data_IF_932315837056
#
_entry.id   IF_932315837056
#
_cell.length_a   1.000
_cell.length_b   1.000
_cell.length_c   1.000
_cell.angle_alpha   90.00
_cell.angle_beta   90.00
_cell.angle_gamma   90.00
#
_symmetry.space_group_name_H-M   'P 1'
#
loop_
_entity.id
_entity.type
_entity.pdbx_description
1 polymer ?
#
# COMPACT_ATOMS: atom_id res chain seq x y z
N UNK A 1 -26.12 -19.96 22.73
CA UNK A 1 -25.29 -18.69 21.84
C UNK A 1 -25.55 -18.96 20.55
N UNK A 2 -26.38 -17.36 20.24
CA UNK A 2 -27.07 -17.58 18.84
C UNK A 2 -25.98 -17.52 18.01
N UNK A 3 -26.15 -17.56 16.67
CA UNK A 3 -25.05 -17.58 15.64
C UNK A 3 -24.40 -16.23 15.42
N UNK A 4 -25.41 -14.97 15.32
CA UNK A 4 -25.91 -13.58 15.78
C UNK A 4 -24.38 -13.23 16.63
N UNK A 5 -24.27 -13.38 17.73
CA UNK A 5 -23.80 -13.34 19.00
C UNK A 5 -21.67 -13.23 18.29
N UNK A 6 -21.91 -14.68 17.88
CA UNK A 6 -20.49 -14.79 17.52
C UNK A 6 -19.94 -14.07 16.53
N UNK A 7 -20.91 -13.30 15.24
CA UNK A 7 -20.73 -12.65 14.30
C UNK A 7 -20.62 -11.01 14.46
N UNK A 8 -21.33 -10.74 15.38
CA UNK A 8 -21.29 -9.52 15.98
C UNK A 8 -20.00 -9.45 16.67
N UNK A 9 -19.15 -10.15 17.68
CA UNK A 9 -18.18 -10.05 17.71
C UNK A 9 -17.12 -10.37 17.44
N UNK A 10 -17.23 -10.90 16.15
CA UNK A 10 -15.89 -11.51 15.40
C UNK A 10 -14.84 -9.84 14.80
N UNK A 11 -15.52 -8.76 14.49
CA UNK A 11 -14.49 -8.20 13.92
C UNK A 11 -13.92 -7.11 15.40
N UNK A 12 -14.53 -7.44 16.49
CA UNK A 12 -13.70 -6.85 18.30
C UNK A 12 -12.69 -7.97 17.88
N UNK A 13 -12.74 -9.33 18.32
CA UNK A 13 -11.87 -10.05 18.64
C UNK A 13 -10.76 -9.73 17.49
N UNK A 14 -10.82 -9.39 16.29
CA UNK A 14 -9.67 -9.40 15.30
C UNK A 14 -9.02 -8.14 15.33
N UNK A 15 -9.59 -6.77 15.73
CA UNK A 15 -9.57 -5.45 15.98
C UNK A 15 -8.56 -5.89 16.92
N UNK A 16 -9.57 -6.20 18.08
CA UNK A 16 -7.90 -5.97 19.98
C UNK A 16 -6.96 -7.18 19.36
N UNK A 17 -6.67 -8.24 18.67
CA UNK A 17 -5.79 -9.25 18.45
C UNK A 17 -4.64 -8.14 17.62
N UNK A 18 -5.08 -7.63 16.75
CA UNK A 18 -3.81 -6.62 15.72
C UNK A 18 -3.52 -5.56 17.06
N UNK A 19 -4.49 -5.16 17.59
CA UNK A 19 -4.18 -3.74 18.33
C UNK A 19 -3.00 -4.82 19.58
N UNK A 20 -3.26 -5.71 20.01
CA UNK A 20 -2.81 -5.84 21.05
C UNK A 20 -1.17 -6.45 20.29
N UNK A 21 -1.25 -6.98 19.08
CA UNK A 21 0.04 -7.41 18.12
C UNK A 21 0.96 -6.58 18.24
N UNK A 22 0.64 -5.31 17.99
CA UNK A 22 1.20 -4.10 17.39
C UNK A 22 1.57 -3.31 18.98
N UNK A 23 0.74 -3.34 19.94
CA UNK A 23 1.21 -2.54 21.37
C UNK A 23 2.45 -3.01 21.87
N UNK A 24 2.13 -4.80 22.17
CA UNK A 24 3.65 -5.02 22.92
C UNK A 24 5.15 -4.72 22.39
N UNK A 25 4.89 -4.24 21.29
CA UNK A 25 6.39 -3.72 20.52
C UNK A 25 6.40 -2.38 19.86
N UNK A 26 5.47 -1.25 20.48
CA UNK A 26 5.18 0.07 20.16
C UNK A 26 6.23 0.94 19.98
N UNK A 27 6.88 0.72 20.87
CA UNK A 27 8.48 1.61 21.03
C UNK A 27 9.35 1.07 19.98
N UNK A 28 9.79 -0.25 19.18
CA UNK A 28 10.30 -0.59 18.49
C UNK A 28 9.68 -0.55 16.73
N UNK A 29 8.47 -0.29 16.63
CA UNK A 29 7.98 0.04 15.39
C UNK A 29 8.37 1.61 14.82
N UNK A 30 7.65 1.21 13.69
CA UNK A 30 7.73 2.15 12.56
C UNK A 30 6.95 3.37 12.45
N UNK A 31 6.92 4.34 12.29
CA UNK A 31 6.33 5.51 12.53
C UNK A 31 4.68 5.23 11.76
N UNK A 32 4.54 4.50 10.57
CA UNK A 32 3.49 3.69 9.91
C UNK A 32 2.51 2.64 11.01
N UNK A 33 3.94 1.89 11.36
CA UNK A 33 2.75 1.02 12.40
C UNK A 33 2.86 1.67 13.51
N UNK A 34 2.85 2.35 13.96
CA UNK A 34 2.17 3.20 15.51
C UNK A 34 1.30 3.36 15.12
N UNK A 35 0.87 4.08 13.78
CA UNK A 35 -0.63 4.79 13.46
C UNK A 35 -1.38 3.33 13.57
N UNK A 36 -0.82 2.59 12.36
CA UNK A 36 -1.41 1.45 12.61
C UNK A 36 -2.25 1.12 13.87
N UNK A 37 -1.57 0.89 14.69
CA UNK A 37 -1.94 0.64 16.30
C UNK A 37 -2.82 1.28 16.94
N UNK A 38 -2.80 2.92 16.70
CA UNK A 38 -3.72 3.60 17.45
C UNK A 38 -5.22 3.40 16.47
N UNK A 39 -5.09 2.85 14.90
CA UNK A 39 -6.19 2.53 14.10
C UNK A 39 -7.17 1.35 15.07
N UNK A 40 -6.17 0.31 15.35
CA UNK A 40 -6.83 -0.92 15.65
C UNK A 40 -7.73 -0.41 17.15
N UNK A 41 -6.67 0.67 18.13
CA UNK A 41 -7.37 1.01 19.04
C UNK A 41 -8.78 1.50 19.07
N UNK A 42 -9.03 2.51 17.97
CA UNK A 42 -10.33 2.68 17.44
C UNK A 42 -11.17 2.25 17.12
N UNK A 43 -10.70 1.14 16.52
CA UNK A 43 -11.28 0.06 16.05
C UNK A 43 -11.51 -0.96 16.95
N UNK A 44 -11.16 -1.02 17.75
CA UNK A 44 -11.60 -1.88 18.83
C UNK A 44 -12.80 -1.24 19.52
N UNK A 45 -12.52 0.06 20.30
CA UNK A 45 -13.65 0.72 20.45
C UNK A 45 -14.77 0.76 19.73
N UNK A 46 -14.95 1.10 18.60
CA UNK A 46 -16.07 0.84 17.76
C UNK A 46 -16.79 -0.45 17.33
N UNK A 47 -15.92 -1.44 17.61
CA UNK A 47 -16.59 -2.70 17.56
C UNK A 47 -17.16 -3.29 18.77
N UNK A 48 -16.51 -2.42 19.60
CA UNK A 48 -17.51 -2.96 21.58
C UNK A 48 -18.33 -2.17 21.61
N UNK A 49 -18.47 -0.96 20.57
CA UNK A 49 -19.76 -0.39 20.82
C UNK A 49 -21.20 -0.66 19.83
N UNK A 50 -20.59 -1.81 18.74
CA UNK A 50 -21.57 -2.30 17.67
C UNK A 50 -21.94 -3.63 18.70
N UNK A 51 -20.98 -4.74 19.48
CA UNK A 51 -21.36 -5.93 20.01
C UNK A 51 -22.23 -5.51 21.27
N UNK A 52 -22.16 -3.92 22.09
CA UNK A 52 -22.54 -3.67 22.67
C UNK A 52 -24.19 -3.60 22.38
N UNK A 53 -24.23 -2.60 21.52
CA UNK A 53 -25.51 -2.91 20.55
C UNK A 53 -26.42 -3.76 20.27
N UNK A 54 -25.92 -4.92 19.04
CA UNK A 54 -26.54 -6.09 18.95
C UNK A 54 -26.89 -6.87 20.24
N UNK A 55 -25.98 -7.27 21.15
CA UNK A 55 -25.79 -8.06 22.20
C UNK A 55 -26.54 -7.98 23.71
N UNK A 56 -26.42 -6.29 24.21
CA UNK A 56 -26.80 -6.35 25.33
C UNK A 56 -27.98 -4.87 25.40
N UNK A 57 -28.10 -4.08 24.63
CA UNK A 57 -29.42 -3.50 25.06
C UNK A 57 -30.52 -3.73 23.79
N UNK A 58 -31.39 -4.55 24.99
CA UNK A 58 -32.41 -5.00 24.50
C UNK A 58 -33.78 -4.65 23.07
N UNK A 59 -33.23 -2.83 23.57
CA UNK A 59 -33.99 -1.81 22.31
C UNK A 59 -33.19 -1.47 20.95
N UNK A 60 -32.23 -2.35 20.78
CA UNK A 60 -31.11 -1.86 20.11
C UNK A 60 -30.52 -0.24 20.06
N UNK A 61 -30.62 0.46 20.87
CA UNK A 61 -30.61 1.57 21.16
C UNK A 61 -28.96 2.28 22.14
N UNK A 62 -28.17 2.20 22.06
CA UNK A 62 -27.07 3.06 22.94
C UNK A 62 -27.28 4.09 24.00
N UNK A 63 -27.23 4.06 24.84
CA UNK A 63 -27.10 5.52 25.67
C UNK A 63 -26.51 6.56 25.16
N UNK A 64 -26.67 7.53 25.03
CA UNK A 64 -26.09 8.49 24.67
C UNK A 64 -24.86 8.84 24.44
N UNK A 65 -24.16 8.90 25.69
CA UNK A 65 -22.45 8.70 26.03
C UNK A 65 -21.89 7.61 25.27
N UNK A 66 -22.49 6.77 24.73
CA UNK A 66 -21.91 5.57 24.39
C UNK A 66 -22.12 5.69 22.54
N UNK A 67 -23.12 6.45 22.23
CA UNK A 67 -23.47 6.55 21.02
C UNK A 67 -22.77 7.90 20.29
N UNK A 68 -22.42 8.59 21.50
CA UNK A 68 -21.50 9.67 21.11
C UNK A 68 -20.32 9.28 20.92
N UNK A 69 -19.58 8.23 21.79
CA UNK A 69 -18.64 7.60 21.59
C UNK A 69 -18.14 6.90 20.41
N UNK A 70 -19.44 6.03 19.87
CA UNK A 70 -19.53 5.53 18.52
C UNK A 70 -19.47 6.70 17.32
N UNK A 71 -20.33 7.51 17.75
CA UNK A 71 -19.86 8.86 16.18
C UNK A 71 -18.39 8.91 16.24
N UNK A 72 -17.78 9.29 17.69
CA UNK A 72 -16.17 9.72 17.52
C UNK A 72 -15.20 8.40 16.93
N UNK A 73 -15.50 7.70 16.99
CA UNK A 73 -14.76 6.43 16.74
C UNK A 73 -15.09 6.27 15.42
N UNK A 74 -16.16 6.19 14.57
CA UNK A 74 -16.51 6.24 13.27
C UNK A 74 -15.92 7.29 12.56
N UNK A 75 -15.97 8.45 12.39
CA UNK A 75 -15.48 9.24 12.14
C UNK A 75 -14.00 9.62 12.11
N UNK A 76 -13.39 8.95 13.05
CA UNK A 76 -11.85 8.86 13.23
C UNK A 76 -10.98 7.98 12.54
N UNK A 77 -12.07 6.56 11.95
CA UNK A 77 -11.29 5.53 11.54
C UNK A 77 -10.45 5.99 10.18
N UNK A 78 -11.20 6.41 9.16
CA UNK A 78 -10.95 6.96 7.92
C UNK A 78 -10.13 7.88 8.66
N UNK A 79 -10.24 9.18 8.63
CA UNK A 79 -9.14 9.91 8.51
C UNK A 79 -7.48 9.53 9.33
N UNK A 80 -7.57 8.71 10.57
CA UNK A 80 -6.34 7.72 10.96
C UNK A 80 -6.03 6.31 9.92
N UNK A 81 -6.75 6.13 9.19
CA UNK A 81 -6.09 5.62 7.83
C UNK A 81 -5.62 6.30 6.82
N UNK A 82 -5.87 7.22 6.66
CA UNK A 82 -5.57 8.25 5.71
C UNK A 82 -4.19 8.61 6.59
N UNK A 83 -3.93 8.99 7.38
CA UNK A 83 -2.39 8.73 8.33
C UNK A 83 -1.36 8.11 7.83
N UNK A 84 -2.31 6.84 8.09
CA UNK A 84 -1.27 5.72 8.27
C UNK A 84 -0.95 5.18 6.78
N UNK A 85 -1.58 5.99 5.59
CA UNK A 85 -1.27 6.63 4.12
C UNK A 85 -0.01 7.26 4.17
N UNK A 86 -0.29 8.40 4.72
CA UNK A 86 0.67 8.90 4.62
C UNK A 86 1.74 9.03 5.12
N UNK A 87 2.36 8.23 6.59
CA UNK A 87 3.44 7.56 7.28
C UNK A 87 3.83 6.34 6.19
N UNK A 88 3.30 5.90 5.46
CA UNK A 88 3.16 4.76 4.54
C UNK A 88 4.53 5.45 3.01
N UNK A 89 3.88 6.53 3.10
CA UNK A 89 4.45 7.50 1.55
C UNK A 89 5.48 8.26 1.89
N UNK A 90 6.22 8.43 3.10
CA UNK A 90 7.35 9.25 3.19
C UNK A 90 6.69 10.73 3.63
N UNK A 91 5.50 10.55 3.86
CA UNK A 91 5.02 12.04 4.64
C UNK A 91 4.77 12.64 5.94
N UNK A 92 5.27 13.54 5.90
CA UNK A 92 5.17 13.98 7.24
C UNK A 92 4.07 14.74 7.44
N UNK A 93 3.02 14.72 8.37
CA UNK A 93 1.54 15.20 8.79
C UNK A 93 1.72 15.84 9.77
N UNK A 94 2.09 17.64 9.61
CA UNK A 94 2.14 18.29 11.07
C UNK A 94 0.64 18.31 11.79
N UNK A 95 1.27 18.11 13.45
CA UNK A 95 0.35 17.84 13.97
C UNK A 95 -0.70 18.84 14.38
N UNK A 96 -0.90 19.96 13.62
CA UNK A 96 -2.32 20.58 13.30
C UNK A 96 -2.99 20.04 12.28
N UNK A 97 -2.44 19.81 11.50
CA UNK A 97 -2.95 19.53 10.20
C UNK A 97 -3.54 17.71 10.61
N UNK A 98 -3.48 16.82 11.70
CA UNK A 98 -3.24 15.75 11.96
C UNK A 98 -4.98 16.47 13.24
N UNK A 99 -4.67 17.24 13.86
CA UNK A 99 -5.89 17.69 14.41
C UNK A 99 -7.13 18.01 13.41
N UNK A 100 -6.54 18.84 12.37
CA UNK A 100 -7.64 19.57 11.61
C UNK A 100 -8.69 18.23 11.08
N UNK A 101 -7.68 17.06 10.60
CA UNK A 101 -8.47 16.03 9.70
C UNK A 101 -9.09 15.16 11.00
N UNK A 102 -9.47 15.37 12.39
CA UNK A 102 -9.72 14.41 13.18
C UNK A 102 -10.81 15.20 14.08
N UNK A 103 -10.75 16.51 13.61
CA UNK A 103 -11.45 17.77 14.49
C UNK A 103 -12.92 17.48 14.09
N UNK A 104 -13.85 16.99 12.64
CA UNK A 104 -14.69 16.88 12.19
C UNK A 104 -15.44 15.85 13.30
N UNK A 105 -14.55 14.74 13.52
CA UNK A 105 -15.36 13.50 14.24
C UNK A 105 -15.35 14.14 15.56
N UNK A 106 -14.60 14.06 16.26
CA UNK A 106 -14.56 15.06 17.82
C UNK A 106 -15.62 16.13 18.00
N UNK A 107 -15.78 17.13 17.06
CA UNK A 107 -16.79 18.29 17.05
C UNK A 107 -18.28 17.85 17.00
N UNK A 108 -18.57 16.64 15.95
CA UNK A 108 -20.12 16.15 15.82
C UNK A 108 -20.54 15.19 17.18
N UNK A 109 -19.62 14.62 17.34
CA UNK A 109 -19.69 13.57 19.20
C UNK A 109 -19.73 14.78 20.06
N UNK A 110 -19.38 15.45 20.12
CA UNK A 110 -19.62 16.33 21.33
C UNK A 110 -21.01 16.95 20.56
N UNK A 111 -21.21 17.63 19.70
CA UNK A 111 -22.20 18.28 19.43
C UNK A 111 -23.86 17.20 19.37
N UNK A 112 -23.86 15.79 19.39
CA UNK A 112 -24.89 15.13 19.64
C UNK A 112 -24.56 14.79 21.41
N UNK A 113 -23.49 14.67 21.77
CA UNK A 113 -23.36 14.62 23.33
C UNK A 113 -24.10 15.57 23.97
N UNK A 114 -24.01 17.01 23.81
CA UNK A 114 -25.05 18.09 24.63
C UNK A 114 -26.57 18.10 23.77
N UNK A 115 -27.05 17.75 22.64
CA UNK A 115 -27.97 17.88 21.74
C UNK A 115 -28.35 17.14 20.65
N UNK A 116 -28.92 15.40 21.42
CA UNK A 116 -29.13 14.37 20.69
C UNK A 116 -30.09 14.61 19.34
N UNK A 117 -29.70 14.85 17.99
CA UNK A 117 -30.68 15.08 17.44
C UNK A 117 -30.35 14.44 15.83
N UNK A 118 -31.58 13.85 15.41
CA UNK A 118 -31.49 13.03 13.62
C UNK A 118 -30.89 13.83 12.83
N UNK A 119 -30.63 15.51 12.70
CA UNK A 119 -29.80 16.29 11.95
C UNK A 119 -28.71 16.00 11.95
N UNK A 120 -28.03 15.99 13.46
CA UNK A 120 -26.71 15.51 13.95
C UNK A 120 -26.21 14.05 13.38
N UNK A 121 -27.30 13.28 13.62
CA UNK A 121 -26.63 11.74 13.03
C UNK A 121 -26.79 11.83 11.45
N UNK A 122 -27.93 12.69 10.91
CA UNK A 122 -27.58 12.91 8.97
C UNK A 122 -26.30 13.44 8.92
N UNK A 123 -26.28 15.09 9.52
CA UNK A 123 -24.96 15.36 9.12
C UNK A 123 -23.43 14.06 9.33
N UNK A 124 -23.17 13.16 10.42
CA UNK A 124 -22.34 12.88 10.43
C UNK A 124 -22.16 11.53 9.60
N UNK A 125 -23.57 11.06 8.63
CA UNK A 125 -23.65 10.41 7.68
C UNK A 125 -23.07 10.77 6.87
N UNK A 126 -23.16 12.48 6.55
CA UNK A 126 -22.57 12.84 5.14
C UNK A 126 -20.97 13.29 5.25
N UNK A 127 -20.69 13.45 6.47
CA UNK A 127 -19.07 13.44 6.81
C UNK A 127 -18.63 12.45 6.77
N UNK A 128 -19.12 11.34 6.95
CA UNK A 128 -18.53 10.13 7.01
C UNK A 128 -18.18 9.37 5.50
N UNK A 129 -19.30 9.44 4.75
CA UNK A 129 -19.38 9.82 2.88
C UNK A 129 -18.15 10.64 2.25
N UNK A 130 -18.30 11.81 2.96
CA UNK A 130 -16.89 12.52 2.18
C UNK A 130 -15.56 12.17 2.65
N UNK A 131 -16.19 11.84 3.69
CA UNK A 131 -14.43 10.98 4.51
C UNK A 131 -14.34 9.86 3.68
N UNK A 132 -14.34 8.97 3.58
CA UNK A 132 -14.67 7.75 2.64
C UNK A 132 -13.54 7.89 1.19
N UNK A 133 -14.43 8.75 0.48
CA UNK A 133 -13.90 9.22 -0.45
C UNK A 133 -13.20 10.50 -0.92
N UNK A 134 -12.81 10.65 0.31
CA UNK A 134 -11.29 11.53 -0.16
C UNK A 134 -9.83 10.73 0.37
N UNK A 135 -10.50 9.44 1.28
CA UNK A 135 -9.68 8.60 1.69
C UNK A 135 -9.21 8.08 0.87
N UNK A 136 -9.99 7.21 -0.48
CA UNK A 136 -10.20 6.60 -1.07
C UNK A 136 -9.23 7.38 -2.47
N UNK A 137 -9.94 8.54 -2.65
CA UNK A 137 -8.99 9.31 -3.86
C UNK A 137 -7.87 9.81 -3.67
N UNK A 138 -7.23 10.32 -2.52
CA UNK A 138 -6.19 11.00 -1.90
C UNK A 138 -5.71 10.03 -1.36
N UNK A 139 -5.68 8.88 -1.33
CA UNK A 139 -4.70 7.58 -0.95
C UNK A 139 -4.40 6.73 -2.25
N UNK A 140 -5.55 6.79 -2.76
CA UNK A 140 -4.54 6.57 -3.69
C UNK A 140 -4.05 7.14 -5.33
N UNK A 141 -4.62 8.10 -4.76
CA UNK A 141 -3.33 8.97 -5.90
C UNK A 141 -1.61 8.83 -4.83
N UNK A 142 -1.30 9.38 -3.66
CA UNK A 142 -0.67 9.22 -2.95
C UNK A 142 0.63 7.67 -2.98
N UNK A 143 -0.32 6.86 -3.25
CA UNK A 143 0.24 5.67 -2.61
C UNK A 143 0.67 4.96 -4.59
N UNK A 144 0.30 5.58 -5.43
CA UNK A 144 0.68 5.65 -6.78
C UNK A 144 1.65 6.33 -6.76
N UNK A 145 1.74 7.71 -6.36
CA UNK A 145 2.71 8.71 -6.50
C UNK A 145 4.27 8.02 -5.87
N UNK A 146 3.86 7.27 -4.66
CA UNK A 146 5.01 6.85 -3.84
C UNK A 146 5.67 5.49 -4.43
N UNK A 147 4.47 5.14 -5.32
CA UNK A 147 5.05 4.05 -6.08
C UNK A 147 6.06 4.16 -7.55
N UNK A 148 5.79 5.14 -7.63
CA UNK A 148 6.48 5.95 -8.98
C UNK A 148 7.89 6.65 -8.52
N UNK A 149 8.03 7.26 -7.54
CA UNK A 149 9.23 7.19 -6.56
C UNK A 149 10.05 6.09 -6.24
N UNK A 150 9.53 5.11 -5.98
CA UNK A 150 10.12 3.86 -5.75
C UNK A 150 11.01 3.64 -6.88
N UNK A 151 10.01 3.38 -7.84
CA UNK A 151 10.55 2.98 -9.74
C UNK A 151 11.66 4.04 -9.53
N UNK A 152 11.61 5.39 -9.95
CA UNK A 152 12.42 6.12 -9.81
C UNK A 152 14.18 6.04 -9.64
N UNK A 153 13.81 5.28 -7.85
CA UNK A 153 15.10 4.99 -7.02
C UNK A 153 15.27 3.76 -6.64
N UNK A 154 14.68 2.80 -7.15
CA UNK A 154 15.58 1.47 -6.93
C UNK A 154 14.67 0.42 -8.03
N UNK A 155 15.57 -0.06 -9.21
CA UNK A 155 15.88 -1.39 -9.71
C UNK A 155 14.80 -2.07 -9.58
N UNK A 156 14.52 -3.16 -8.06
CA UNK A 156 13.56 -3.69 -7.87
C UNK A 156 12.47 -3.11 -6.47
N UNK A 157 11.61 -3.13 -7.21
CA UNK A 157 10.71 -2.44 -6.06
C UNK A 157 9.28 -3.68 -5.36
N UNK A 158 9.67 -4.96 -5.86
CA UNK A 158 8.82 -5.69 -5.27
C UNK A 158 8.39 -5.78 -4.05
N UNK A 159 9.86 -5.89 -3.15
CA UNK A 159 9.69 -5.78 -1.33
C UNK A 159 8.77 -4.58 -0.88
N UNK A 160 8.81 -4.19 -1.89
CA UNK A 160 8.56 -2.23 -1.50
C UNK A 160 6.86 -2.06 -2.15
N UNK A 161 6.40 -3.05 -2.39
CA UNK A 161 5.61 -2.57 -3.12
C UNK A 161 4.26 -2.33 -2.23
N UNK A 162 3.66 -1.20 -2.80
CA UNK A 162 2.16 -0.54 -2.37
C UNK A 162 0.74 -1.22 -2.67
N UNK A 163 0.74 -2.01 -3.82
CA UNK A 163 -0.39 -2.30 -4.73
C UNK A 163 -0.90 -3.48 -3.64
N UNK A 164 -1.09 -4.03 -2.38
CA UNK A 164 -1.68 -4.69 -1.31
C UNK A 164 -2.55 -3.66 -0.73
N UNK A 165 -1.90 -2.52 -0.41
CA UNK A 165 -2.50 -1.31 0.35
C UNK A 165 -3.20 -0.51 -0.38
N UNK A 166 -3.04 -0.30 -1.65
CA UNK A 166 -3.89 0.13 -2.82
C UNK A 166 -5.35 -0.50 -2.89
N UNK A 167 -5.17 -2.14 -2.91
CA UNK A 167 -6.62 -2.69 -3.25
C UNK A 167 -7.04 -2.93 -2.02
N UNK A 168 -6.65 -2.51 -0.89
CA UNK A 168 -7.48 -2.06 0.44
C UNK A 168 -8.24 -0.91 0.57
N UNK A 169 -8.05 -0.53 -0.40
CA UNK A 169 -8.91 0.89 -0.42
C UNK A 169 -9.86 0.69 -1.05
N UNK A 170 -10.01 -0.19 -2.40
CA UNK A 170 -11.38 -0.44 -3.02
C UNK A 170 -12.16 -1.62 -2.05
N UNK A 171 -11.82 -2.35 -1.48
CA UNK A 171 -12.22 -2.97 0.25
C UNK A 171 -13.08 -2.03 0.85
N UNK A 172 -12.00 -0.88 1.38
CA UNK A 172 -12.69 0.31 2.62
C UNK A 172 -14.08 0.40 1.40
N UNK A 173 -14.12 1.04 0.13
CA UNK A 173 -14.80 1.61 -0.65
C UNK A 173 -15.84 0.38 -0.71
N UNK A 174 -15.81 -0.56 -1.16
CA UNK A 174 -16.99 -1.75 -1.04
C UNK A 174 -17.83 -1.51 0.37
N UNK A 175 -17.15 -1.50 1.25
CA UNK A 175 -17.65 -1.71 3.13
C UNK A 175 -18.33 -0.64 3.31
N UNK A 176 -17.78 0.58 2.90
CA UNK A 176 -18.56 1.68 2.95
C UNK A 176 -19.86 2.03 2.06
N UNK A 177 -20.20 1.71 0.82
CA UNK A 177 -21.22 1.47 0.64
C UNK A 177 -22.20 0.24 0.81
N UNK A 178 -21.71 -0.94 1.20
CA UNK A 178 -22.19 -1.43 1.63
C UNK A 178 -23.10 -1.04 2.93
N UNK A 179 -22.13 -0.36 4.12
CA UNK A 179 -22.54 0.40 5.32
C UNK A 179 -23.84 1.16 4.55
N UNK A 180 -24.20 2.01 4.08
CA UNK A 180 -24.87 3.01 3.02
C UNK A 180 -26.07 2.61 3.07
N UNK A 181 -25.98 1.28 2.37
CA UNK A 181 -27.14 0.92 2.10
C UNK A 181 -27.63 -0.14 3.26
N UNK A 182 -27.08 -0.53 4.26
CA UNK A 182 -27.68 -0.87 5.46
C UNK A 182 -28.31 0.19 6.33
N UNK A 183 -28.02 1.39 6.39
CA UNK A 183 -28.61 2.72 6.79
C UNK A 183 -29.74 2.90 6.21
N UNK A 184 -30.05 2.89 4.92
CA UNK A 184 -30.85 3.47 3.97
C UNK A 184 -31.99 2.07 4.33
N UNK A 185 -31.82 1.02 4.29
CA UNK A 185 -32.54 -0.39 4.62
C UNK A 185 -33.33 0.14 6.22
N UNK A 186 -32.43 0.93 6.86
CA UNK A 186 -32.93 1.26 8.52
C UNK A 186 -32.30 0.06 9.42
N UNK A 187 -32.17 0.55 10.53
CA UNK A 187 -31.54 -0.54 11.81
C UNK A 187 -32.40 -1.81 12.23
N UNK A 188 -33.86 -1.46 12.14
CA UNK A 188 -34.87 -2.28 12.29
C UNK A 188 -34.31 -3.83 11.40
N UNK A 189 -34.60 -3.62 10.12
CA UNK A 189 -34.51 -4.19 8.92
C UNK A 189 -33.40 -5.49 8.82
N UNK A 190 -31.90 -4.47 9.35
CA UNK A 190 -30.55 -5.10 9.62
C UNK A 190 -30.67 -6.02 10.90
N UNK A 191 -31.76 -5.97 11.80
CA UNK A 191 -31.38 -6.59 13.14
C UNK A 191 -32.43 -7.72 13.27
N UNK A 192 -33.36 -7.74 12.47
CA UNK A 192 -34.42 -8.39 11.99
C UNK A 192 -34.31 -9.88 10.75
N UNK A 193 -32.81 -9.73 10.35
CA UNK A 193 -32.45 -10.66 9.44
C UNK A 193 -30.74 -11.15 10.22
N UNK A 194 -31.02 -12.10 9.94
CA UNK A 194 -29.63 -12.78 10.38
C UNK A 194 -28.34 -12.71 8.95
N UNK A 195 -29.07 -12.66 7.92
CA UNK A 195 -28.33 -12.61 6.42
C UNK A 195 -27.80 -10.86 6.58
N UNK A 196 -28.23 -10.02 6.82
CA UNK A 196 -28.09 -8.33 6.80
C UNK A 196 -27.22 -8.52 7.64
N UNK A 197 -26.81 -9.09 8.91
CA UNK A 197 -26.02 -9.22 10.37
C UNK A 197 -24.63 -9.57 9.25
N UNK A 198 -24.78 -10.54 8.84
CA UNK A 198 -23.53 -11.33 7.89
C UNK A 198 -23.04 -10.55 7.16
N UNK A 199 -23.73 -9.97 6.19
CA UNK A 199 -23.20 -8.80 5.02
C UNK A 199 -22.77 -7.58 5.64
N UNK A 200 -22.84 -7.44 7.10
CA UNK A 200 -22.90 -6.26 7.34
C UNK A 200 -21.51 -6.27 8.05
N UNK A 201 -21.21 -7.42 9.19
CA UNK A 201 -20.29 -7.66 9.90
C UNK A 201 -18.74 -8.14 9.69
N UNK A 202 -19.38 -9.30 8.33
CA UNK A 202 -17.75 -10.20 8.38
C UNK A 202 -17.16 -9.34 7.30
N UNK A 203 -17.77 -8.54 6.20
CA UNK A 203 -16.70 -8.17 5.44
C UNK A 203 -15.79 -7.10 6.35
N UNK A 204 -16.15 -6.58 7.30
CA UNK A 204 -15.36 -5.47 8.49
C UNK A 204 -14.21 -6.37 9.34
N UNK A 205 -14.48 -7.86 9.71
CA UNK A 205 -13.41 -8.64 10.39
C UNK A 205 -12.64 -9.67 9.12
N UNK A 206 -13.05 -9.66 8.41
CA UNK A 206 -11.97 -9.97 6.92
C UNK A 206 -11.10 -8.37 6.49
N UNK A 207 -11.94 -7.21 6.05
CA UNK A 207 -10.51 -6.08 6.35
C UNK A 207 -9.98 -5.76 7.24
N UNK A 208 -10.43 -5.75 8.02
CA UNK A 208 -9.47 -5.73 9.19
C UNK A 208 -8.31 -6.63 9.42
N UNK A 209 -8.78 -8.24 9.20
CA UNK A 209 -7.56 -9.22 9.51
C UNK A 209 -6.59 -8.68 8.02
N UNK A 210 -7.05 -8.40 7.04
CA UNK A 210 -5.92 -8.12 5.91
C UNK A 210 -5.68 -6.96 5.58
N UNK A 211 -5.62 -6.07 6.81
CA UNK A 211 -4.99 -4.80 6.73
C UNK A 211 -3.51 -5.26 8.04
N UNK A 212 -4.37 -5.43 8.87
CA UNK A 212 -3.31 -6.02 10.20
C UNK A 212 -1.93 -7.22 9.05
N UNK A 213 -2.51 -7.98 9.03
CA UNK A 213 -1.92 -9.29 7.57
C UNK A 213 -0.75 -8.29 7.14
N UNK A 214 -0.92 -7.17 6.56
CA UNK A 214 -0.31 -6.77 5.46
C UNK A 214 0.28 -5.83 6.55
N UNK A 215 0.15 -4.98 7.43
CA UNK A 215 0.61 -3.96 7.93
C UNK A 215 1.88 -4.65 8.77
N UNK A 216 1.76 -6.28 9.36
CA UNK A 216 2.66 -6.90 10.40
C UNK A 216 3.75 -7.04 8.97
N UNK A 217 3.27 -8.02 8.22
CA UNK A 217 4.13 -8.73 7.04
C UNK A 217 5.20 -7.81 6.73
N UNK A 218 4.52 -6.89 6.25
CA UNK A 218 5.48 -5.16 5.72
C UNK A 218 7.29 -5.20 6.48
N UNK A 219 8.35 -5.45 5.74
CA UNK A 219 9.26 -5.65 5.84
C UNK A 219 10.31 -3.91 5.38
N UNK A 220 9.58 -3.33 4.74
CA UNK A 220 10.27 -2.29 4.29
C UNK A 220 9.74 -0.72 4.80
N UNK A 221 10.57 -0.29 5.71
CA UNK A 221 11.11 1.14 6.17
C UNK A 221 10.64 2.13 5.33
N UNK A 222 10.03 2.70 5.68
CA UNK A 222 9.82 4.45 5.21
C UNK A 222 11.38 5.55 5.44
N UNK A 223 12.02 4.67 6.46
CA UNK A 223 12.79 5.50 7.01
C UNK A 223 14.28 5.23 6.59
N UNK A 224 13.83 3.88 5.82
CA UNK A 224 15.55 3.63 4.73
C UNK A 224 15.24 4.42 3.63
N UNK A 225 14.13 4.34 2.90
CA UNK A 225 14.26 5.14 1.56
C UNK A 225 14.31 6.44 1.89
N UNK A 226 14.06 7.28 2.70
CA UNK A 226 14.94 8.47 3.20
C UNK A 226 15.83 8.72 3.14
N UNK A 227 16.58 7.51 3.71
CA UNK A 227 17.90 7.56 4.45
C UNK A 227 18.44 7.07 2.98
N UNK A 228 18.24 6.36 2.30
CA UNK A 228 18.80 6.01 0.71
C UNK A 228 18.39 7.21 -0.04
N UNK A 229 17.55 8.03 0.00
CA UNK A 229 17.53 9.01 -1.03
C UNK A 229 17.25 10.15 -0.31
N UNK A 230 18.42 10.75 0.19
CA UNK A 230 18.20 12.33 1.37
C UNK A 230 18.42 13.42 -0.05
N UNK A 231 17.64 14.65 0.33
CA UNK A 231 17.24 15.79 -0.59
C UNK A 231 18.40 16.31 -0.79
N UNK A 232 18.98 16.37 -2.16
CA UNK A 232 20.15 16.80 -2.82
C UNK A 232 19.84 18.09 -2.68
N UNK A 233 20.36 19.52 -2.75
CA UNK A 233 20.30 20.50 -2.88
C UNK A 233 21.06 20.30 -4.92
N UNK A 234 20.18 20.49 -5.68
CA UNK A 234 20.89 21.36 -6.88
C UNK A 234 22.02 21.89 -7.03
N UNK A 235 22.79 21.39 -7.61
CA UNK A 235 24.30 22.34 -7.77
C UNK A 235 23.61 23.28 -9.16
N UNK A 236 24.29 24.47 -9.12
CA UNK A 236 23.99 25.46 -9.57
C UNK A 236 24.36 25.65 -11.43
N UNK A 237 25.22 24.34 -11.65
CA UNK A 237 25.85 23.91 -13.22
C UNK A 237 25.13 23.21 -13.81
N UNK A 238 23.85 23.14 -14.48
CA UNK A 238 23.58 21.93 -15.45
C UNK A 238 24.84 21.85 -15.69
N UNK A 239 25.20 20.15 -15.81
CA UNK A 239 26.14 19.29 -16.04
C UNK A 239 25.56 19.02 -17.48
N UNK A 240 26.60 18.80 -18.44
CA UNK A 240 26.15 18.89 -19.69
C UNK A 240 25.38 17.31 -19.72
N UNK A 241 24.36 17.47 -19.99
CA UNK A 241 23.36 16.40 -20.63
C UNK A 241 24.20 14.98 -21.54
N UNK A 242 24.73 15.31 -22.46
CA UNK A 242 25.68 14.58 -23.22
C UNK A 242 26.38 13.77 -22.85
N UNK A 243 27.74 14.20 -21.82
CA UNK A 243 28.43 13.82 -21.14
C UNK A 243 28.35 12.76 -19.75
N UNK A 244 27.35 13.45 -18.99
CA UNK A 244 26.39 12.83 -18.20
C UNK A 244 25.87 11.18 -18.61
N UNK A 245 24.97 11.19 -19.93
CA UNK A 245 24.85 10.39 -20.61
C UNK A 245 25.75 9.40 -21.32
N UNK A 246 26.89 9.56 -21.89
CA UNK A 246 27.85 8.69 -22.19
C UNK A 246 28.44 7.12 -20.61
N UNK A 247 28.75 8.87 -19.52
CA UNK A 247 29.26 8.30 -18.07
C UNK A 247 28.27 7.10 -17.78
N UNK A 248 26.74 7.42 -17.88
CA UNK A 248 25.78 6.87 -17.85
C UNK A 248 25.63 4.94 -18.59
N UNK A 249 26.04 5.86 -19.80
CA UNK A 249 25.96 4.41 -20.64
C UNK A 249 27.41 3.57 -20.34
N UNK A 250 28.50 3.82 -20.16
CA UNK A 250 29.77 3.06 -19.97
C UNK A 250 29.08 2.60 -18.43
N UNK A 251 29.20 2.89 -17.53
CA UNK A 251 28.74 2.34 -16.14
C UNK A 251 28.14 1.14 -16.19
N UNK A 252 26.65 1.28 -17.15
CA UNK A 252 25.34 0.25 -17.33
C UNK A 252 26.18 -0.73 -18.21
N UNK A 253 26.50 -0.27 -19.68
CA UNK A 253 26.59 -1.47 -20.57
C UNK A 253 28.48 -1.87 -20.79
N UNK A 254 29.20 -0.83 -20.43
CA UNK A 254 30.29 -1.09 -20.17
C UNK A 254 31.16 -2.04 -19.39
N UNK A 255 30.70 -1.80 -17.89
CA UNK A 255 31.40 -2.19 -16.29
C UNK A 255 29.71 -3.37 -16.30
N UNK A 256 28.82 -3.27 -16.74
CA UNK A 256 27.56 -4.09 -16.66
C UNK A 256 26.95 -3.77 -15.11
N UNK A 257 26.99 -2.90 -14.76
CA UNK A 257 26.83 -2.35 -13.42
C UNK A 257 24.74 -3.27 -13.13
N UNK A 258 24.58 -3.05 -14.06
CA UNK A 258 23.07 -3.65 -14.58
C UNK A 258 22.95 -5.15 -13.38
N UNK A 259 23.82 -5.77 -13.43
CA UNK A 259 23.99 -7.19 -12.95
C UNK A 259 23.89 -7.17 -11.22
N UNK A 260 24.64 -5.96 -10.62
CA UNK A 260 24.65 -6.11 -8.95
C UNK A 260 22.78 -6.14 -8.94
N UNK A 261 22.54 -6.91 -7.27
CA UNK A 261 21.54 -6.84 -7.17
C UNK A 261 21.34 -5.93 -6.14
N UNK A 262 20.18 -5.45 -5.73
CA UNK A 262 19.66 -4.52 -5.09
C UNK A 262 20.05 -2.87 -5.69
N UNK A 263 20.53 -2.86 -6.88
CA UNK A 263 21.04 -1.61 -7.33
C UNK A 263 20.17 -0.31 -7.18
N UNK A 264 20.66 0.63 -6.44
CA UNK A 264 19.96 1.97 -6.25
C UNK A 264 20.52 3.32 -7.01
N UNK A 265 19.75 3.88 -7.77
CA UNK A 265 19.81 5.35 -8.35
C UNK A 265 21.21 5.93 -7.69
N UNK A 266 21.06 6.29 -6.39
CA UNK A 266 21.73 6.80 -5.95
C UNK A 266 23.67 5.80 -5.86
N UNK A 267 23.58 4.78 -5.66
CA UNK A 267 25.12 3.57 -6.51
C UNK A 267 25.32 4.27 -7.33
N UNK A 268 24.14 4.22 -8.82
CA UNK A 268 25.05 4.85 -9.71
C UNK A 268 25.21 6.44 -9.93
N UNK A 269 24.32 7.07 -9.10
CA UNK A 269 25.05 8.31 -9.03
C UNK A 269 26.54 8.80 -8.32
N UNK A 270 26.49 8.10 -7.31
CA UNK A 270 28.41 7.84 -6.31
C UNK A 270 28.97 7.01 -7.62
N UNK A 271 28.73 6.36 -8.56
CA UNK A 271 29.50 5.93 -9.11
C UNK A 271 30.26 6.76 -10.14
N UNK A 272 29.07 7.47 -11.45
CA UNK A 272 29.80 8.18 -11.85
C UNK A 272 29.81 9.36 -11.69
N UNK A 273 29.97 10.52 -10.54
CA UNK A 273 30.57 11.55 -9.69
C UNK A 273 29.43 12.66 -9.95
N UNK A 274 28.32 11.99 -10.05
CA UNK A 274 27.11 13.48 -9.86
C UNK A 274 25.93 13.26 -9.10
N UNK A 275 25.19 13.92 -9.39
CA UNK A 275 23.81 13.98 -8.04
C UNK A 275 22.85 13.18 -8.78
N UNK A 276 21.62 12.61 -7.88
CA UNK A 276 20.89 11.55 -8.03
C UNK A 276 20.29 11.94 -8.84
N UNK A 277 19.27 13.19 -8.80
CA UNK A 277 18.56 14.40 -9.69
C UNK A 277 18.97 14.68 -10.51
N UNK A 278 20.27 14.71 -11.14
CA UNK A 278 20.52 15.14 -12.80
C UNK A 278 20.28 13.36 -13.81
N UNK A 279 20.62 12.33 -12.62
CA UNK A 279 20.43 10.71 -13.10
C UNK A 279 19.30 10.52 -13.28
N UNK A 280 18.31 10.86 -12.40
CA UNK A 280 16.60 10.78 -12.80
C UNK A 280 16.03 11.33 -13.77
N UNK A 281 16.71 12.73 -14.25
CA UNK A 281 15.91 13.77 -15.02
C UNK A 281 17.20 13.24 -16.60
N UNK A 282 17.85 13.14 -16.28
CA UNK A 282 18.49 12.51 -17.22
C UNK A 282 17.33 10.83 -17.92
N UNK A 283 17.13 10.04 -16.91
CA UNK A 283 17.00 8.66 -17.36
C UNK A 283 15.55 8.93 -17.76
N UNK A 284 14.94 9.30 -17.25
CA UNK A 284 12.91 10.41 -17.33
C UNK A 284 12.67 10.73 -18.57
N UNK A 285 13.66 11.94 -18.76
CA UNK A 285 13.45 13.01 -19.76
C UNK A 285 14.17 12.78 -21.13
N UNK A 286 15.54 11.88 -20.93
CA UNK A 286 15.41 11.92 -22.35
C UNK A 286 15.80 10.07 -22.96
N UNK A 287 15.87 9.40 -21.80
CA UNK A 287 15.35 7.64 -22.12
C UNK A 287 13.78 7.31 -22.07
N UNK A 288 13.17 8.37 -21.57
CA UNK A 288 11.93 7.99 -21.28
C UNK A 288 11.14 7.66 -20.36
N UNK A 289 11.65 6.52 -19.54
CA UNK A 289 11.62 5.48 -18.62
C UNK A 289 12.13 5.97 -17.05
N UNK A 290 11.34 4.84 -16.12
CA UNK A 290 11.89 5.00 -14.92
C UNK A 290 13.09 4.15 -14.58
N UNK A 291 14.17 4.36 -13.80
CA UNK A 291 15.03 3.55 -13.54
C UNK A 291 15.02 2.45 -13.19
N UNK A 292 14.02 2.36 -12.88
CA UNK A 292 13.53 0.58 -12.61
C UNK A 292 13.09 -0.21 -14.11
N UNK A 293 12.43 0.37 -14.56
CA UNK A 293 12.52 0.27 -16.14
C UNK A 293 13.96 -0.01 -17.29
N UNK A 294 14.62 1.13 -16.57
CA UNK A 294 16.09 0.86 -17.64
C UNK A 294 16.50 0.03 -16.94
N UNK A 295 16.95 -0.22 -15.86
CA UNK A 295 17.93 -1.11 -15.44
C UNK A 295 17.60 -2.39 -15.76
N UNK A 296 15.85 -3.29 -15.22
CA UNK A 296 14.96 -4.52 -15.48
C UNK A 296 15.29 -4.65 -16.81
N UNK A 297 15.05 -4.09 -18.01
CA UNK A 297 15.02 -4.21 -19.67
C UNK A 297 16.78 -4.27 -20.21
N UNK A 298 17.45 -4.03 -19.71
CA UNK A 298 19.23 -4.47 -19.84
C UNK A 298 19.47 -5.84 -19.20
N UNK A 299 18.94 -6.09 -18.00
CA UNK A 299 18.70 -7.47 -17.09
C UNK A 299 17.92 -8.15 -18.39
N UNK A 300 17.11 -8.35 -18.79
CA UNK A 300 15.99 -9.15 -19.36
C UNK A 300 16.48 -9.39 -20.90
N UNK A 301 17.27 -8.04 -21.38
CA UNK A 301 18.06 -8.31 -22.94
C UNK A 301 18.82 -9.75 -22.60
N UNK A 302 20.06 -9.35 -21.49
CA UNK A 302 20.68 -10.30 -21.16
C UNK A 302 20.32 -11.57 -20.92
N UNK A 303 19.15 -11.72 -20.28
CA UNK A 303 18.63 -13.10 -19.47
C UNK A 303 18.31 -14.18 -21.36
N UNK A 304 17.80 -12.83 -22.13
CA UNK A 304 17.03 -13.52 -23.13
C UNK A 304 18.71 -14.57 -24.25
N UNK A 305 19.62 -13.50 -23.74
CA UNK A 305 20.90 -14.31 -24.33
C UNK A 305 21.51 -15.57 -23.80
N UNK A 306 21.39 -15.01 -22.54
CA UNK A 306 21.54 -16.57 -21.64
C UNK A 306 20.74 -17.62 -21.75
N UNK A 307 19.63 -17.38 -21.66
CA UNK A 307 18.53 -18.65 -22.20
C UNK A 307 19.23 -18.86 -23.61
N UNK A 308 19.07 -18.60 -24.70
CA UNK A 308 19.56 -18.68 -26.17
C UNK A 308 20.48 -19.68 -26.12
N UNK A 309 21.90 -19.17 -25.27
CA UNK A 309 22.79 -19.59 -25.22
C UNK A 309 23.00 -21.27 -24.74
N UNK A 310 22.23 -21.24 -23.62
CA UNK A 310 21.94 -22.66 -22.82
C UNK A 310 21.21 -23.28 -23.82
N UNK A 311 19.80 -23.22 -24.07
CA UNK A 311 19.69 -23.54 -24.74
C UNK A 311 20.29 -24.43 -26.08
N UNK A 312 21.06 -23.88 -26.48
CA UNK A 312 22.03 -24.15 -28.10
C UNK A 312 23.13 -25.47 -27.02
N UNK A 313 23.52 -25.53 -25.96
CA UNK A 313 24.03 -26.19 -24.99
C UNK A 313 23.67 -27.66 -24.78
N UNK A 314 22.58 -28.05 -24.81
CA UNK A 314 21.22 -29.06 -24.53
C UNK A 314 21.66 -28.89 -22.74
N UNK A 315 21.52 -27.76 -22.27
CA UNK A 315 21.53 -27.29 -21.14
C UNK A 315 20.08 -27.40 -20.50
N UNK A 316 19.59 -27.91 -19.73
CA UNK A 316 18.22 -27.21 -18.24
C UNK A 316 18.54 -26.02 -18.33
N UNK A 317 18.04 -24.97 -18.92
CA UNK A 317 18.01 -23.45 -18.38
C UNK A 317 17.05 -23.83 -17.46
N UNK A 318 17.87 -23.34 -16.19
CA UNK A 318 16.78 -23.13 -14.42
C UNK A 318 16.97 -21.77 -14.42
N UNK A 319 15.31 -21.47 -15.21
CA UNK A 319 15.37 -20.00 -14.87
C UNK A 319 15.74 -18.99 -13.51
N UNK A 320 15.77 -19.89 -12.33
CA UNK A 320 15.93 -19.41 -11.24
C UNK A 320 17.71 -18.91 -11.16
N UNK A 321 18.82 -19.33 -12.12
CA UNK A 321 19.88 -19.86 -12.07
C UNK A 321 19.80 -17.91 -12.95
N UNK A 322 19.75 -18.32 -13.82
CA UNK A 322 19.61 -16.72 -14.77
C UNK A 322 19.13 -16.09 -13.99
N UNK A 323 18.20 -15.63 -13.50
CA UNK A 323 17.40 -14.63 -12.91
C UNK A 323 18.51 -14.09 -11.83
N UNK A 324 19.33 -15.01 -10.90
CA UNK A 324 20.14 -14.02 -10.04
C UNK A 324 21.46 -14.25 -10.46
N UNK A 325 21.83 -14.21 -11.89
CA UNK A 325 22.96 -14.26 -12.71
C UNK A 325 22.89 -12.56 -13.26
N UNK A 326 21.28 -12.57 -14.26
CA UNK A 326 21.21 -11.34 -14.56
C UNK A 326 20.85 -10.09 -13.47
N UNK A 327 21.12 -10.47 -11.79
CA UNK A 327 21.12 -9.33 -11.20
C UNK A 327 19.75 -9.29 -10.09
N UNK A 328 18.68 -10.25 -10.34
CA UNK A 328 17.56 -10.56 -10.33
C UNK A 328 17.60 -11.21 -8.69
N UNK A 329 16.95 -10.42 -7.60
CA UNK A 329 16.69 -11.04 -6.07
C UNK A 329 15.84 -12.45 -6.09
N UNK A 330 15.20 -12.87 -6.57
CA UNK A 330 13.99 -13.94 -6.79
C UNK A 330 13.85 -13.76 -8.46
N UNK A 331 13.23 -15.27 -8.48
CA UNK A 331 12.58 -15.73 -9.50
C UNK A 331 11.27 -15.35 -10.07
N UNK A 332 10.47 -14.65 -8.83
CA UNK A 332 9.03 -13.92 -9.38
C UNK A 332 9.51 -12.46 -9.72
N UNK A 333 10.35 -11.90 -9.41
CA UNK A 333 10.93 -10.77 -9.81
C UNK A 333 10.93 -10.69 -11.39
N UNK A 334 11.84 -11.58 -11.53
CA UNK A 334 12.66 -12.35 -13.27
C UNK A 334 11.35 -12.36 -13.85
N UNK A 335 10.29 -12.97 -13.84
CA UNK A 335 9.00 -13.70 -14.43
C UNK A 335 8.44 -12.64 -14.54
N UNK A 336 7.87 -11.85 -14.04
CA UNK A 336 7.21 -10.46 -13.70
C UNK A 336 7.96 -9.29 -14.67
N UNK A 337 9.13 -8.87 -14.71
CA UNK A 337 9.79 -8.16 -15.79
C UNK A 337 9.71 -8.84 -17.12
N UNK A 338 10.24 -10.12 -17.40
CA UNK A 338 10.38 -10.57 -18.40
C UNK A 338 9.21 -10.58 -19.09
N UNK A 339 8.24 -11.04 -18.63
CA UNK A 339 6.49 -10.57 -18.61
C UNK A 339 6.65 -9.34 -19.14
N UNK A 340 7.03 -8.17 -18.31
CA UNK A 340 6.37 -6.99 -18.75
C UNK A 340 7.23 -6.65 -20.07
N UNK A 341 8.52 -6.95 -20.30
CA UNK A 341 9.28 -6.53 -21.17
C UNK A 341 8.84 -6.99 -23.03
N UNK A 342 8.88 -8.27 -22.90
CA UNK A 342 8.21 -9.41 -23.75
C UNK A 342 7.07 -9.61 -24.28
N UNK A 343 5.93 -9.82 -23.08
CA UNK A 343 4.35 -9.91 -23.44
C UNK A 343 4.47 -11.40 -22.79
N UNK A 344 5.77 -12.51 -23.37
CA UNK A 344 5.06 -13.75 -22.36
C UNK A 344 5.93 -13.97 -21.00
N UNK A 345 6.06 -15.35 -20.56
CA UNK A 345 6.51 -16.31 -19.28
C UNK A 345 8.46 -16.55 -20.45
N UNK A 346 9.07 -17.04 -19.76
CA UNK A 346 10.43 -17.06 -20.38
C UNK A 346 10.46 -18.39 -21.05
N UNK A 347 9.26 -19.53 -20.40
CA UNK A 347 9.28 -20.74 -21.21
C UNK A 347 8.74 -20.51 -22.50
N UNK A 348 7.22 -19.34 -22.64
CA UNK A 348 6.46 -19.38 -23.88
C UNK A 348 7.88 -18.51 -24.63
N UNK A 349 8.31 -17.93 -24.59
CA UNK A 349 9.66 -17.31 -25.13
C UNK A 349 10.29 -18.01 -25.72
N UNK A 350 10.89 -19.00 -25.09
CA UNK A 350 12.07 -20.18 -25.40
C UNK A 350 11.28 -20.97 -26.66
N UNK A 351 10.40 -21.48 -26.16
CA UNK A 351 9.11 -22.45 -27.17
C UNK A 351 9.13 -21.51 -28.72
N UNK A 352 8.56 -20.37 -28.54
CA UNK A 352 8.82 -19.37 -29.84
C UNK A 352 9.72 -19.38 -31.00
N UNK A 353 10.84 -19.04 -29.95
CA UNK A 353 12.39 -18.77 -30.27
C UNK A 353 13.07 -20.62 -31.00
N UNK A 354 12.43 -21.46 -30.74
CA UNK A 354 12.79 -22.30 -31.08
C UNK A 354 12.18 -23.23 -32.15
N UNK A 355 11.13 -22.58 -32.45
CA UNK A 355 10.04 -22.65 -33.80
C UNK A 355 10.28 -21.79 -34.88
N UNK A 356 10.98 -21.02 -34.78
CA UNK A 356 11.58 -19.83 -35.59
C UNK A 356 12.47 -20.45 -36.26
N UNK A 357 13.27 -20.57 -34.59
CA UNK A 357 14.90 -21.30 -35.52
C UNK A 357 14.70 -22.53 -36.41
N UNK A 358 13.47 -23.35 -36.16
CA UNK A 358 13.35 -24.48 -36.81
C UNK A 358 12.54 -24.23 -38.21
N UNK A 359 11.87 -23.11 -38.66
CA UNK A 359 11.77 -22.43 -39.76
C UNK A 359 12.29 -21.99 -40.49
N UNK A 360 13.59 -21.08 -40.50
CA UNK A 360 14.63 -20.65 -40.98
C UNK A 360 15.71 -21.30 -41.25
#
# INVERSE_FOLDING_TARGET
>A
MSLDFYFSILPLLVSIFWFIAFAKHYRELDAAKRVLTIFFGVCSVLELCHALLYNVFEDHVLPVPLESLWFACTLSVYPIYYLYICRLTADSVSPRKTALILAPGILIALAFLLWPSAIIDTVRLVVNIVQVACVVVLGSRRLRAFDHRLAESYAETEDKDMRPTRNLLIVILLIAINSIVLNILGRESVITSQWLILFALDPIAVQLFLLGYIGYRRSFRVEQFLADNPEETLPDTPAENKELGAKIEQLMVTEAFYLQQNITLTDVARKVGSCRTYISSYINNELGCTFSDYVNRMRIAHAQELILRHDRSNGESKFSVIALEVGFTNEQSFYRNFRKFTGMTPNAWLEKQRHENHLS
#
